data_IF_214767882840
#
_entry.id   IF_214767882840
#
_cell.length_a   1.000
_cell.length_b   1.000
_cell.length_c   1.000
_cell.angle_alpha   90.00
_cell.angle_beta   90.00
_cell.angle_gamma   90.00
#
_symmetry.space_group_name_H-M   'P 1'
#
loop_
_entity.id
_entity.type
_entity.pdbx_description
1 polymer ?
#
# COMPACT_ATOMS: atom_id res chain seq x y z
N UNK A 1 -1.18 -16.60 30.78
CA UNK A 1 -0.33 -15.86 29.91
C UNK A 1 -1.29 -15.63 28.50
N UNK A 2 -1.67 -14.46 28.50
CA UNK A 2 -1.99 -13.58 27.29
C UNK A 2 -1.09 -13.80 25.98
N UNK A 3 -0.74 -14.93 25.03
CA UNK A 3 -0.59 -15.11 23.63
C UNK A 3 -1.45 -13.92 22.89
N UNK A 4 -1.30 -13.21 22.80
CA UNK A 4 -2.30 -12.14 21.78
C UNK A 4 -1.81 -13.20 20.33
N UNK A 5 -2.85 -14.20 20.35
CA UNK A 5 -2.83 -14.94 19.36
C UNK A 5 -2.93 -14.34 17.99
N UNK A 6 -1.38 -14.88 17.49
CA UNK A 6 -1.05 -14.25 16.21
C UNK A 6 -1.82 -14.70 15.25
N UNK A 7 -3.16 -14.32 14.53
CA UNK A 7 -3.80 -14.29 13.35
C UNK A 7 -2.56 -14.85 12.08
N UNK A 8 -2.52 -15.93 11.54
CA UNK A 8 -1.47 -16.43 10.70
C UNK A 8 -1.95 -16.35 9.31
N UNK A 9 -3.48 -16.40 8.68
CA UNK A 9 -3.83 -16.01 7.94
C UNK A 9 -4.10 -14.29 7.80
N UNK A 10 -3.94 -13.98 8.43
CA UNK A 10 -3.27 -12.16 8.14
C UNK A 10 -1.53 -11.74 8.24
N UNK A 11 -0.97 -13.05 8.95
CA UNK A 11 0.23 -12.41 8.83
C UNK A 11 0.96 -12.75 7.52
N UNK A 12 0.36 -14.34 7.00
CA UNK A 12 1.10 -14.54 5.24
C UNK A 12 -0.13 -13.08 4.54
N UNK A 13 -1.23 -13.16 4.56
CA UNK A 13 -2.02 -11.81 4.04
C UNK A 13 -0.87 -11.09 3.59
N UNK A 14 -0.54 -10.11 4.54
CA UNK A 14 0.69 -9.02 4.82
C UNK A 14 1.98 -9.18 3.89
N UNK A 15 2.08 -10.62 4.25
CA UNK A 15 3.74 -11.33 3.44
C UNK A 15 3.81 -11.26 2.14
N UNK A 16 2.21 -12.01 1.90
CA UNK A 16 2.14 -11.98 0.34
C UNK A 16 2.22 -10.45 -0.48
N UNK A 17 1.34 -9.38 0.30
CA UNK A 17 1.80 -8.23 0.16
C UNK A 17 2.81 -7.45 0.20
N UNK A 18 3.96 -7.36 1.04
CA UNK A 18 4.77 -7.29 0.61
C UNK A 18 5.80 -7.86 -0.20
N UNK A 19 5.90 -9.18 -0.66
CA UNK A 19 6.50 -10.21 -1.51
C UNK A 19 6.29 -9.69 -2.77
N UNK A 20 5.25 -9.30 -2.59
CA UNK A 20 4.62 -8.58 -4.43
C UNK A 20 5.20 -7.79 -4.65
N UNK A 21 4.89 -6.61 -3.40
CA UNK A 21 5.28 -5.31 -4.14
C UNK A 21 6.13 -5.07 -4.33
N UNK A 22 7.54 -6.06 -3.65
CA UNK A 22 8.67 -5.73 -3.80
C UNK A 22 9.02 -5.87 -5.41
N UNK A 23 8.79 -7.19 -5.64
CA UNK A 23 8.62 -7.65 -7.42
C UNK A 23 8.42 -6.62 -8.40
N UNK A 24 7.10 -5.84 -7.96
CA UNK A 24 6.81 -5.32 -9.11
C UNK A 24 7.19 -3.61 -8.61
N UNK A 25 7.95 -3.41 -7.69
CA UNK A 25 8.70 -2.06 -7.68
C UNK A 25 10.11 -2.11 -8.23
N UNK A 26 10.04 -3.57 -8.71
CA UNK A 26 12.00 -3.94 -8.77
C UNK A 26 12.33 -4.28 -9.99
N UNK A 27 11.42 -4.07 -11.34
CA UNK A 27 11.13 -4.63 -12.44
C UNK A 27 12.96 -5.04 -12.73
N UNK A 28 13.25 -5.65 -13.54
CA UNK A 28 14.71 -5.80 -14.40
C UNK A 28 14.60 -4.74 -15.81
N UNK A 29 15.70 -3.88 -15.97
CA UNK A 29 15.76 -3.27 -16.89
C UNK A 29 16.18 -3.84 -18.09
N UNK A 30 16.06 -2.79 -19.32
CA UNK A 30 16.22 -3.64 -20.46
C UNK A 30 15.57 -4.38 -21.30
N UNK A 31 14.50 -5.05 -20.13
CA UNK A 31 13.34 -5.45 -21.38
C UNK A 31 11.96 -5.06 -20.82
N UNK A 32 10.96 -4.72 -21.24
CA UNK A 32 9.61 -4.64 -20.67
C UNK A 32 9.11 -5.66 -20.01
N UNK A 33 8.74 -5.58 -18.58
CA UNK A 33 8.38 -6.39 -17.83
C UNK A 33 6.94 -6.99 -18.64
N UNK A 34 6.47 -8.37 -17.57
CA UNK A 34 5.16 -8.83 -18.67
C UNK A 34 3.94 -7.87 -17.87
N UNK A 35 3.27 -7.77 -18.59
CA UNK A 35 2.22 -6.28 -18.36
C UNK A 35 1.23 -7.20 -17.32
N UNK A 36 1.14 -7.61 -16.46
CA UNK A 36 0.29 -8.43 -15.41
C UNK A 36 1.37 -7.69 -14.02
N UNK A 37 2.85 -7.35 -14.59
CA UNK A 37 3.69 -6.81 -13.56
C UNK A 37 3.78 -4.90 -14.10
N UNK A 38 2.89 -4.88 -14.90
CA UNK A 38 2.86 -3.84 -15.06
C UNK A 38 1.30 -2.66 -14.22
N UNK A 39 2.00 -0.98 -13.54
CA UNK A 39 0.29 -0.82 -14.04
C UNK A 39 -0.64 -0.14 -14.70
N UNK A 40 -1.74 -0.24 -14.23
CA UNK A 40 -3.10 0.62 -15.48
C UNK A 40 -2.22 1.64 -15.85
N UNK A 41 -2.35 2.08 -17.31
CA UNK A 41 -1.21 3.62 -17.75
C UNK A 41 -2.14 4.42 -17.01
N UNK A 42 -4.19 4.38 -16.89
CA UNK A 42 -4.13 5.07 -16.54
C UNK A 42 -5.81 4.93 -16.07
N UNK A 43 -6.81 4.66 -16.84
CA UNK A 43 -7.84 3.70 -16.39
C UNK A 43 -7.18 2.40 -16.83
N UNK A 44 -8.40 1.53 -15.95
CA UNK A 44 -8.14 0.26 -16.04
C UNK A 44 -7.69 -0.19 -13.95
N UNK A 45 -7.51 -1.73 -14.75
CA UNK A 45 -6.43 -2.51 -13.29
C UNK A 45 -5.71 -3.35 -14.02
N UNK A 46 -4.70 -3.70 -13.40
CA UNK A 46 -4.02 -4.65 -13.42
C UNK A 46 -3.74 -5.37 -12.14
N UNK A 47 -3.04 -7.02 -11.75
CA UNK A 47 -3.07 -7.22 -9.91
C UNK A 47 -2.01 -6.61 -9.57
N UNK A 48 -0.41 -5.73 -10.40
CA UNK A 48 0.08 -4.98 -9.68
C UNK A 48 -0.66 -3.45 -8.66
N UNK A 49 -1.51 -3.48 -9.19
CA UNK A 49 -2.10 -1.93 -8.56
C UNK A 49 -3.30 -2.71 -7.07
N UNK A 50 -3.62 -3.66 -7.35
CA UNK A 50 -3.89 -4.58 -5.43
C UNK A 50 -3.04 -4.01 -4.57
N UNK A 51 -1.73 -4.08 -4.85
CA UNK A 51 -0.79 -4.21 -4.12
C UNK A 51 -0.65 -2.62 -2.76
N UNK A 52 -1.06 -1.65 -3.17
CA UNK A 52 -0.96 -0.72 -1.89
C UNK A 52 -2.23 -0.75 -1.65
N UNK A 53 -3.79 -0.97 -2.34
CA UNK A 53 -4.70 -0.65 -1.72
C UNK A 53 -4.84 -2.00 -0.29
N UNK A 54 -4.29 -3.32 -0.76
CA UNK A 54 -4.19 -4.40 -0.36
C UNK A 54 -3.16 -4.21 1.44
N UNK A 55 -2.27 -3.41 1.60
CA UNK A 55 -1.73 -2.88 2.51
C UNK A 55 -2.66 -1.57 3.38
N UNK A 56 -3.41 -1.27 3.08
CA UNK A 56 -4.35 0.09 3.45
C UNK A 56 -5.43 -1.41 4.10
N UNK A 57 -5.89 -2.15 3.74
CA UNK A 57 -6.61 -3.49 4.13
C UNK A 57 -6.13 -4.04 5.52
N UNK A 58 -4.75 -4.60 5.54
CA UNK A 58 -4.43 -5.07 5.87
C UNK A 58 -4.12 -3.97 7.21
N UNK A 59 -3.70 -2.83 7.04
CA UNK A 59 -3.54 -1.77 8.35
C UNK A 59 -4.61 -2.01 9.14
N UNK A 60 -6.21 -1.74 8.14
CA UNK A 60 -7.12 -1.55 8.98
C UNK A 60 -7.50 -3.02 9.88
N UNK A 61 -7.14 -4.77 9.34
CA UNK A 61 -7.16 -5.81 10.06
C UNK A 61 -6.40 -5.59 11.19
N UNK A 62 -5.30 -5.31 10.76
CA UNK A 62 -4.50 -4.76 12.16
C UNK A 62 -5.12 -4.47 13.10
N UNK A 63 -5.38 -2.58 12.88
CA UNK A 63 -6.16 -1.81 14.14
C UNK A 63 -7.42 -2.71 14.59
N UNK A 64 -7.86 -4.02 13.92
CA UNK A 64 -9.33 -4.35 14.67
C UNK A 64 -8.27 -5.42 16.40
N UNK A 65 -7.08 -5.27 16.51
CA UNK A 65 -6.94 -5.88 17.21
C UNK A 65 -5.66 -4.80 18.31
N UNK A 66 -5.82 -3.42 17.91
CA UNK A 66 -5.23 -2.51 18.58
C UNK A 66 -6.29 -1.75 19.29
N UNK A 67 -7.67 -1.58 18.67
CA UNK A 67 -8.80 -0.93 19.28
C UNK A 67 -9.35 -1.68 20.67
N UNK A 68 -9.35 -2.95 20.40
CA UNK A 68 -9.39 -3.59 21.31
C UNK A 68 -8.75 -3.60 23.03
N UNK A 69 -7.84 -2.79 22.80
CA UNK A 69 -6.61 -1.98 23.89
C UNK A 69 -6.97 -0.87 23.90
N UNK A 70 -7.18 -0.02 23.07
CA UNK A 70 -8.19 1.03 23.53
C UNK A 70 -9.50 1.20 23.76
N UNK A 71 -9.98 0.44 24.04
CA UNK A 71 -11.19 0.47 24.26
C UNK A 71 -10.92 -0.09 26.26
N UNK A 72 -9.87 -0.81 26.81
CA UNK A 72 -9.19 -0.48 28.40
C UNK A 72 -8.52 1.24 28.62
N UNK A 73 -8.39 1.67 27.45
CA UNK A 73 -7.99 2.79 27.95
C UNK A 73 -8.28 4.35 28.05
N UNK A 74 -8.01 5.42 28.71
CA UNK A 74 -7.95 6.75 28.54
C UNK A 74 -8.11 7.45 27.22
N UNK A 75 -9.06 7.94 26.97
CA UNK A 75 -9.13 9.35 25.88
C UNK A 75 -7.79 9.46 25.38
N UNK A 76 -7.38 10.37 25.92
CA UNK A 76 -5.82 11.28 25.89
C UNK A 76 -4.38 10.24 25.15
N UNK A 77 -4.82 9.09 26.11
CA UNK A 77 -3.43 8.09 26.08
C UNK A 77 -4.18 7.25 24.48
N UNK A 78 -4.69 7.17 24.39
CA UNK A 78 -5.29 6.59 23.08
C UNK A 78 -4.86 7.73 21.43
N UNK A 79 -5.29 9.14 21.69
CA UNK A 79 -4.72 9.98 21.56
C UNK A 79 -3.62 9.92 20.90
N UNK A 80 -2.57 9.92 21.84
CA UNK A 80 -0.93 9.97 21.75
C UNK A 80 -0.32 8.76 20.98
N UNK A 81 -1.22 7.41 21.06
CA UNK A 81 -0.87 6.34 20.43
C UNK A 81 -1.27 6.99 19.48
N UNK A 82 -2.74 6.75 18.64
CA UNK A 82 -2.71 7.29 17.33
C UNK A 82 -1.89 8.65 16.70
N UNK A 83 -1.77 9.24 17.58
CA UNK A 83 -0.86 10.61 17.23
C UNK A 83 0.60 10.39 16.88
N UNK A 84 1.19 9.65 18.04
CA UNK A 84 2.73 8.83 17.53
C UNK A 84 2.94 8.02 16.60
N UNK A 85 1.45 7.20 16.09
CA UNK A 85 2.01 6.00 15.15
C UNK A 85 1.85 6.89 13.90
N UNK A 86 0.97 7.89 13.82
CA UNK A 86 0.74 8.26 12.78
C UNK A 86 1.88 9.09 12.21
N UNK A 87 2.44 10.11 13.41
CA UNK A 87 3.62 10.84 12.77
C UNK A 87 4.95 9.64 12.39
N UNK A 88 4.99 8.86 13.53
CA UNK A 88 6.43 8.27 13.14
C UNK A 88 6.53 7.15 11.76
N UNK A 89 5.25 6.79 11.31
CA UNK A 89 5.07 6.29 9.82
C UNK A 89 5.23 7.69 8.78
N UNK A 90 4.63 8.80 9.08
CA UNK A 90 5.02 10.15 8.14
C UNK A 90 6.24 10.40 7.99
N UNK A 91 6.92 10.16 9.49
CA UNK A 91 7.90 10.89 9.21
C UNK A 91 9.05 9.66 8.62
N UNK A 92 9.02 8.25 8.84
CA UNK A 92 9.49 7.64 7.85
C UNK A 92 9.37 7.37 6.49
N UNK A 93 8.30 7.70 6.35
CA UNK A 93 8.27 8.02 4.54
C UNK A 93 8.36 9.14 3.88
N UNK A 94 9.09 10.36 4.79
CA UNK A 94 9.07 11.51 4.45
C UNK A 94 10.95 10.90 4.15
N UNK A 95 11.46 10.60 5.19
CA UNK A 95 12.98 10.66 5.08
C UNK A 95 13.32 9.70 4.27
N UNK A 96 12.41 8.24 3.95
CA UNK A 96 13.28 7.81 2.39
C UNK A 96 12.84 8.06 1.51
N UNK A 97 11.92 8.95 0.93
CA UNK A 97 12.23 9.90 -0.26
C UNK A 97 13.10 11.10 -0.11
N UNK A 98 13.53 11.54 0.92
CA UNK A 98 14.90 12.31 1.45
C UNK A 98 16.12 12.10 0.78
N UNK A 99 16.22 10.55 1.52
CA UNK A 99 16.87 9.76 1.46
C UNK A 99 17.70 9.68 0.08
N UNK A 100 19.41 10.01 -0.27
CA UNK A 100 20.36 9.74 0.58
C UNK A 100 20.79 11.09 1.56
N UNK A 101 20.22 12.16 1.53
CA UNK A 101 20.10 13.49 1.95
C UNK A 101 21.32 14.21 1.01
N UNK A 102 22.23 13.54 0.59
CA UNK A 102 23.66 14.41 -0.10
C UNK A 102 22.99 14.12 -1.46
N UNK A 103 23.55 14.99 -2.54
CA UNK A 103 24.30 14.81 -3.79
C UNK A 103 25.51 15.06 -4.23
N UNK A 104 26.22 14.36 -5.04
CA UNK A 104 27.29 15.19 -5.28
C UNK A 104 27.24 16.24 -6.73
N UNK A 105 27.51 17.49 -6.45
CA UNK A 105 27.66 18.33 -7.78
C UNK A 105 28.51 18.45 -8.40
N UNK A 106 28.34 18.41 -9.75
CA UNK A 106 29.48 18.52 -11.21
C UNK A 106 30.49 18.90 -10.44
N UNK A 107 30.80 19.93 -9.48
CA UNK A 107 32.17 20.11 -9.67
C UNK A 107 32.56 19.23 -8.41
N UNK A 108 32.02 18.17 -7.77
CA UNK A 108 32.59 17.38 -7.02
C UNK A 108 32.50 17.55 -5.91
N UNK A 109 31.40 18.64 -5.14
CA UNK A 109 31.65 18.94 -3.87
C UNK A 109 30.01 18.26 -3.30
N UNK A 110 29.88 17.93 -2.43
CA UNK A 110 29.10 17.16 -1.19
C UNK A 110 27.91 18.08 -1.09
N UNK A 111 26.57 18.42 -1.61
CA UNK A 111 25.42 19.22 -0.97
C UNK A 111 24.49 18.38 -0.58
N UNK A 112 24.06 18.86 0.34
CA UNK A 112 22.74 18.40 0.77
C UNK A 112 20.94 18.98 0.20
N UNK A 113 20.79 17.55 -0.20
CA UNK A 113 19.29 18.30 -1.58
C UNK A 113 18.83 19.43 -0.34
N UNK A 114 17.94 19.94 -1.22
CA UNK A 114 17.10 20.66 -1.00
C UNK A 114 15.92 20.34 -0.73
N UNK A 115 15.31 20.20 0.84
CA UNK A 115 14.11 19.94 0.81
C UNK A 115 12.63 20.90 0.14
N UNK A 116 13.57 22.02 -0.55
CA UNK A 116 12.30 22.56 -1.66
C UNK A 116 11.95 21.91 -2.63
N UNK A 117 12.62 20.44 -3.16
CA UNK A 117 12.14 19.81 -4.11
C UNK A 117 12.07 18.37 -3.86
N UNK A 118 11.57 18.13 -2.15
CA UNK A 118 11.28 16.20 -1.85
C UNK A 118 9.73 16.63 -1.80
N UNK A 119 9.70 15.09 -2.60
CA UNK A 119 8.35 14.74 -2.52
C UNK A 119 7.47 15.05 -1.16
N UNK A 120 6.70 15.31 -0.75
CA UNK A 120 6.07 15.61 0.41
C UNK A 120 4.75 14.26 0.83
N UNK A 121 4.03 13.76 -0.21
CA UNK A 121 2.98 12.79 -0.04
C UNK A 121 3.32 11.16 -0.61
N UNK A 122 3.26 10.42 -0.27
CA UNK A 122 3.74 9.10 -0.80
C UNK A 122 2.80 8.15 0.17
N UNK A 123 3.72 6.90 0.12
CA UNK A 123 2.56 5.58 0.06
C UNK A 123 2.62 5.38 1.59
N UNK A 124 3.98 5.93 2.26
CA UNK A 124 3.78 5.88 4.06
C UNK A 124 3.11 6.49 4.86
N UNK A 125 2.91 7.95 3.62
CA UNK A 125 2.34 9.28 4.45
C UNK A 125 0.83 8.44 4.32
N UNK A 126 0.26 8.34 3.14
CA UNK A 126 -1.27 8.17 2.98
C UNK A 126 -2.14 6.92 4.04
N UNK A 127 -0.99 5.92 4.28
CA UNK A 127 -0.93 5.04 5.00
C UNK A 127 -0.81 5.42 6.58
N UNK A 128 -0.26 6.54 6.82
CA UNK A 128 -0.45 7.17 8.24
C UNK A 128 -1.93 7.89 8.31
N UNK A 129 -1.83 8.83 7.68
CA UNK A 129 -3.08 9.72 7.23
C UNK A 129 -4.26 8.61 7.19
N UNK A 130 -4.38 8.03 6.82
CA UNK A 130 -5.85 7.15 6.21
C UNK A 130 -5.85 5.93 7.66
N UNK A 131 -5.24 5.51 8.69
CA UNK A 131 -4.98 5.00 9.93
C UNK A 131 -5.25 5.95 10.67
N UNK A 132 -4.99 7.35 10.94
CA UNK A 132 -5.18 8.49 11.89
C UNK A 132 -6.88 8.47 11.88
N UNK A 133 -7.44 9.33 10.55
CA UNK A 133 -8.52 9.39 10.16
C UNK A 133 -9.82 7.77 10.67
N UNK A 134 -9.23 6.76 10.25
CA UNK A 134 -10.37 5.62 10.24
C UNK A 134 -10.02 5.14 11.63
N UNK A 135 -8.98 5.50 12.35
CA UNK A 135 -8.71 5.09 14.06
C UNK A 135 -9.69 6.23 14.71
N UNK A 136 -9.78 7.28 14.69
CA UNK A 136 -10.49 8.00 15.21
C UNK A 136 -11.98 8.00 14.88
N UNK A 137 -12.61 7.71 13.44
CA UNK A 137 -13.53 7.62 13.26
C UNK A 137 -14.02 6.41 13.80
N UNK A 138 -13.71 5.25 14.29
CA UNK A 138 -13.70 3.77 14.76
C UNK A 138 -13.89 4.22 16.40
N UNK A 139 -13.08 4.87 16.99
CA UNK A 139 -12.94 4.90 18.24
C UNK A 139 -13.75 5.91 18.92
N UNK A 140 -14.44 7.15 17.81
CA UNK A 140 -15.82 8.56 18.61
C UNK A 140 -16.38 7.76 17.93
N UNK A 141 -16.83 7.00 16.89
CA UNK A 141 -18.25 6.68 16.25
C UNK A 141 -18.76 5.23 16.40
N UNK A 142 -20.26 5.33 16.11
CA UNK A 142 -20.90 3.93 16.30
C UNK A 142 -20.29 3.42 14.84
N UNK A 143 -20.83 1.99 15.01
CA UNK A 143 -20.55 1.61 13.50
C UNK A 143 -21.15 2.03 12.34
N UNK A 144 -22.97 2.55 12.64
CA UNK A 144 -23.79 3.22 11.53
C UNK A 144 -22.77 4.47 11.17
N UNK A 145 -22.41 4.81 11.83
CA UNK A 145 -21.73 6.51 11.89
C UNK A 145 -20.28 6.28 10.61
N UNK A 146 -19.67 5.58 11.07
CA UNK A 146 -18.60 5.17 10.17
C UNK A 146 -18.67 4.33 9.02
N UNK A 147 -20.02 3.86 8.83
CA UNK A 147 -20.41 3.12 7.44
C UNK A 147 -21.12 4.41 6.57
N UNK A 148 -21.70 5.54 7.07
CA UNK A 148 -22.27 6.72 6.28
C UNK A 148 -21.15 7.41 6.25
N UNK A 149 -20.45 7.76 6.60
CA UNK A 149 -18.96 8.50 6.71
C UNK A 149 -18.43 7.73 5.27
N UNK A 150 -18.05 6.60 5.29
CA UNK A 150 -17.36 5.99 4.27
C UNK A 150 -18.24 6.46 2.91
N UNK A 151 -19.33 6.05 2.69
CA UNK A 151 -20.51 6.29 1.93
C UNK A 151 -20.38 7.77 1.16
N UNK A 152 -20.25 8.46 2.15
CA UNK A 152 -19.70 10.22 1.87
C UNK A 152 -18.39 10.06 1.41
N UNK A 153 -17.81 9.33 1.90
CA UNK A 153 -16.11 9.70 1.59
C UNK A 153 -15.95 9.30 -0.36
N UNK A 154 -17.23 7.77 -0.10
CA UNK A 154 -17.07 7.07 -1.80
C UNK A 154 -17.35 8.48 -2.66
N UNK A 155 -18.88 8.71 -2.04
CA UNK A 155 -19.72 9.60 -3.62
C UNK A 155 -19.59 10.74 -3.03
N UNK A 156 -19.07 11.19 -2.05
CA UNK A 156 -18.41 12.55 -1.83
C UNK A 156 -17.72 13.23 -2.90
N UNK A 157 -16.22 12.34 -2.85
CA UNK A 157 -15.42 11.97 -3.36
C UNK A 157 -15.23 12.57 -4.96
N UNK A 158 -16.45 11.22 -5.31
CA UNK A 158 -16.93 11.62 -7.02
C UNK A 158 -17.27 12.83 -7.42
N UNK A 159 -18.44 12.77 -6.40
CA UNK A 159 -18.81 14.42 -6.82
C UNK A 159 -17.90 15.18 -7.00
N UNK A 160 -17.08 15.73 -5.78
CA UNK A 160 -15.80 16.19 -5.99
C UNK A 160 -15.25 16.68 -7.38
N UNK A 161 -14.87 15.17 -7.92
CA UNK A 161 -13.55 15.43 -9.33
C UNK A 161 -15.06 15.41 -10.12
N UNK A 162 -16.38 15.73 -10.24
CA UNK A 162 -17.11 16.05 -11.15
C UNK A 162 -17.31 17.77 -11.40
N UNK A 163 -17.40 17.88 -10.00
CA UNK A 163 -17.89 19.88 -9.55
C UNK A 163 -16.62 20.44 -10.07
N UNK A 164 -15.23 19.55 -9.66
CA UNK A 164 -13.89 20.83 -9.13
C UNK A 164 -12.88 19.69 -10.33
N UNK A 165 -13.62 18.85 -11.47
CA UNK A 165 -12.59 18.55 -12.47
C UNK A 165 -12.96 19.48 -13.50
N UNK A 166 -12.60 19.24 -14.45
CA UNK A 166 -12.44 19.72 -15.85
C UNK A 166 -14.30 19.61 -16.39
N UNK A 167 -14.51 20.27 -16.83
CA UNK A 167 -16.27 19.89 -17.59
C UNK A 167 -16.28 19.07 -18.31
N UNK A 168 -15.18 18.80 -19.32
CA UNK A 168 -15.06 17.77 -20.74
C UNK A 168 -14.52 16.94 -20.59
N UNK A 169 -13.64 16.60 -19.09
CA UNK A 169 -12.99 15.58 -18.87
C UNK A 169 -12.55 15.60 -17.03
N UNK A 170 -13.46 15.31 -16.28
CA UNK A 170 -13.16 15.38 -14.80
C UNK A 170 -12.08 14.38 -14.29
N UNK A 171 -11.74 12.98 -14.87
CA UNK A 171 -11.19 12.28 -14.55
C UNK A 171 -9.87 12.74 -15.01
N UNK A 172 -9.42 13.33 -16.35
CA UNK A 172 -8.27 13.20 -16.80
C UNK A 172 -7.05 13.68 -16.28
N UNK A 173 -5.75 13.42 -16.32
CA UNK A 173 -4.40 13.39 -15.57
C UNK A 173 -4.18 15.10 -15.56
N UNK A 174 -4.45 15.48 -16.65
CA UNK A 174 -3.79 17.45 -16.21
C UNK A 174 -5.09 18.34 -15.87
N UNK A 175 -6.31 17.94 -15.56
CA UNK A 175 -7.05 18.97 -15.28
C UNK A 175 -8.12 18.50 -14.53
N UNK A 176 -7.85 16.97 -13.45
CA UNK A 176 -8.70 16.37 -12.72
C UNK A 176 -8.44 17.79 -11.82
N UNK A 177 -9.92 17.48 -10.54
CA UNK A 177 -9.29 18.10 -9.10
C UNK A 177 -8.79 17.90 -8.18
N UNK A 178 -8.17 16.48 -8.00
CA UNK A 178 -7.04 16.59 -6.83
C UNK A 178 -5.69 16.94 -7.80
N UNK A 179 -5.29 17.19 -8.69
CA UNK A 179 -4.15 17.67 -9.29
C UNK A 179 -4.22 18.92 -8.78
N UNK A 180 -5.37 20.09 -9.50
CA UNK A 180 -5.62 21.14 -8.64
C UNK A 180 -5.23 21.63 -7.74
N UNK A 181 -5.67 20.81 -6.61
CA UNK A 181 -5.52 21.10 -4.97
C UNK A 181 -4.01 20.78 -4.81
N UNK A 182 -3.71 19.87 -5.36
CA UNK A 182 -2.25 19.33 -4.85
C UNK A 182 -1.38 20.62 -5.45
N UNK A 183 -1.12 21.02 -6.82
CA UNK A 183 -0.62 21.98 -6.75
C UNK A 183 -1.00 23.15 -6.27
N UNK A 184 -2.12 23.40 -5.77
CA UNK A 184 -2.51 24.95 -5.13
C UNK A 184 -1.90 24.88 -3.61
N UNK A 185 -1.67 23.60 -3.29
CA UNK A 185 -1.26 23.53 -1.78
C UNK A 185 -0.26 22.99 -1.43
N UNK A 186 0.46 22.40 -2.39
CA UNK A 186 1.87 21.97 -2.25
C UNK A 186 2.84 22.40 -3.39
N UNK A 187 2.68 23.20 -4.53
CA UNK A 187 3.50 23.19 -5.63
C UNK A 187 4.33 22.59 -6.27
N UNK A 188 4.55 22.83 -7.65
CA UNK A 188 4.95 21.42 -8.61
C UNK A 188 6.03 20.79 -7.60
N UNK A 189 7.20 21.71 -7.29
CA UNK A 189 8.20 20.95 -6.79
C UNK A 189 8.17 19.66 -5.85
N UNK A 190 7.04 19.69 -5.37
CA UNK A 190 6.61 18.76 -4.01
C UNK A 190 5.87 17.52 -4.65
N UNK A 191 5.59 17.40 -5.68
CA UNK A 191 4.56 16.55 -6.31
C UNK A 191 5.62 15.42 -7.03
N UNK A 192 4.62 13.86 -7.51
CA UNK A 192 5.10 13.19 -8.38
C UNK A 192 5.39 13.76 -9.81
N UNK A 193 6.78 13.07 -10.14
CA UNK A 193 6.72 13.58 -11.91
C UNK A 193 6.91 12.22 -12.82
N UNK A 194 6.73 11.03 -12.23
CA UNK A 194 7.03 10.01 -12.82
C UNK A 194 6.07 9.28 -14.21
N UNK A 195 4.45 10.64 -14.55
CA UNK A 195 4.09 10.57 -15.75
C UNK A 195 4.48 11.46 -16.76
N UNK A 196 5.77 12.30 -16.78
CA UNK A 196 5.85 13.30 -16.92
C UNK A 196 5.24 14.88 -16.73
N UNK A 197 4.67 14.84 -15.90
CA UNK A 197 4.30 15.97 -15.49
C UNK A 197 3.70 15.71 -13.84
N UNK A 198 3.88 17.00 -13.41
CA UNK A 198 3.36 17.50 -11.76
C UNK A 198 1.98 16.42 -11.59
N UNK A 199 1.83 15.35 -11.38
CA UNK A 199 0.81 15.12 -10.44
C UNK A 199 0.72 13.79 -9.21
N UNK A 200 0.39 13.91 -8.29
CA UNK A 200 0.85 13.25 -7.07
C UNK A 200 -0.74 12.33 -7.17
N UNK A 201 0.07 10.85 -7.49
CA UNK A 201 -1.23 9.76 -6.89
C UNK A 201 -1.43 9.67 -5.64
N UNK A 202 -1.11 10.12 -5.05
CA UNK A 202 -0.69 9.67 -3.26
C UNK A 202 -1.45 11.08 -2.57
N UNK A 203 -1.89 12.01 -3.15
CA UNK A 203 -2.86 13.41 -3.25
C UNK A 203 -3.08 13.09 -2.27
N UNK A 204 -3.87 14.57 -1.77
CA UNK A 204 -4.77 15.07 -0.52
C UNK A 204 -6.31 14.44 -0.55
N UNK A 205 -6.54 14.77 -1.90
CA UNK A 205 -8.07 14.59 -2.36
C UNK A 205 -8.23 13.08 -2.38
N UNK A 206 -7.58 11.95 -3.00
CA UNK A 206 -7.44 10.81 -3.15
C UNK A 206 -7.06 10.32 -1.95
N UNK A 207 -6.55 10.56 -0.76
CA UNK A 207 -6.69 9.95 0.70
C UNK A 207 -7.43 9.75 0.97
N UNK A 208 -8.90 10.48 0.93
CA UNK A 208 -10.59 10.38 1.27
C UNK A 208 -11.07 9.66 1.21
N UNK A 209 -10.70 8.58 -0.16
CA UNK A 209 -11.62 7.43 -0.48
C UNK A 209 -10.06 6.31 0.34
N UNK A 210 -9.10 6.51 0.13
CA UNK A 210 -8.67 5.66 0.45
C UNK A 210 -8.82 5.00 2.18
N UNK A 211 -9.32 5.92 2.86
CA UNK A 211 -9.73 6.04 4.14
C UNK A 211 -10.32 4.65 4.34
N UNK A 212 -11.32 4.38 3.17
CA UNK A 212 -12.48 3.35 3.07
C UNK A 212 -11.65 1.73 3.34
N UNK A 213 -10.80 1.96 2.69
CA UNK A 213 -9.71 0.90 2.30
C UNK A 213 -9.31 0.46 3.35
N UNK A 214 -8.98 1.11 4.72
CA UNK A 214 -8.94 0.54 6.05
C UNK A 214 -9.70 0.63 7.04
N UNK A 215 -10.96 1.16 6.72
CA UNK A 215 -12.14 0.79 7.41
C UNK A 215 -12.94 -0.28 7.19
N UNK A 216 -13.01 -0.99 5.94
CA UNK A 216 -13.01 -2.07 5.22
C UNK A 216 -12.51 -3.20 5.81
N UNK A 217 -11.14 -3.11 5.81
CA UNK A 217 -10.18 -4.04 6.48
C UNK A 217 -10.25 -4.06 7.99
N UNK A 218 -10.68 -3.02 8.69
CA UNK A 218 -10.72 -3.16 9.68
C UNK A 218 -12.14 -4.04 10.28
N UNK A 219 -13.32 -3.92 9.49
CA UNK A 219 -14.48 -4.29 10.18
C UNK A 219 -14.08 -5.50 9.89
N UNK A 220 -13.66 -6.18 8.32
CA UNK A 220 -12.92 -7.65 8.02
C UNK A 220 -12.42 -7.97 9.28
N UNK A 221 -11.15 -7.25 9.76
CA UNK A 221 -10.43 -8.07 10.89
C UNK A 221 -11.52 -8.16 12.38
N UNK A 222 -12.76 -7.02 12.55
CA UNK A 222 -13.36 -7.63 13.74
C UNK A 222 -14.15 -8.47 13.44
N UNK A 223 -14.85 -8.87 12.36
CA UNK A 223 -15.55 -9.66 12.10
C UNK A 223 -15.36 -11.22 12.41
N UNK A 224 -14.27 -11.24 11.66
CA UNK A 224 -12.84 -12.79 11.63
C UNK A 224 -12.85 -13.01 13.64
N UNK A 225 -12.63 -11.71 14.10
CA UNK A 225 -12.48 -12.19 15.60
C UNK A 225 -13.52 -12.16 16.11
N UNK A 226 -15.03 -11.97 15.99
CA UNK A 226 -16.27 -12.23 16.37
C UNK A 226 -16.49 -13.56 15.68
N UNK A 227 -16.74 -13.71 14.43
CA UNK A 227 -17.35 -15.13 14.04
C UNK A 227 -16.52 -16.76 14.31
N UNK A 228 -14.92 -16.48 14.27
CA UNK A 228 -13.92 -16.90 14.18
C UNK A 228 -13.67 -17.91 12.83
N UNK A 229 -13.22 -18.34 12.72
CA UNK A 229 -12.58 -18.93 11.38
C UNK A 229 -13.31 -19.95 11.21
N UNK A 230 -14.18 -20.44 10.54
CA UNK A 230 -15.41 -21.12 10.46
C UNK A 230 -15.35 -21.02 8.53
N UNK A 231 -16.17 -22.25 8.10
CA UNK A 231 -16.62 -21.99 6.50
C UNK A 231 -17.68 -20.47 6.93
N UNK A 232 -18.71 -20.33 7.47
CA UNK A 232 -19.62 -19.17 7.78
C UNK A 232 -18.85 -18.35 7.44
N UNK A 233 -17.81 -17.82 8.23
CA UNK A 233 -16.48 -16.92 7.66
C UNK A 233 -16.68 -16.70 6.70
N UNK A 234 -16.22 -17.88 6.08
CA UNK A 234 -15.37 -17.61 4.49
C UNK A 234 -15.98 -17.25 3.83
N UNK A 235 -17.93 -18.12 3.91
CA UNK A 235 -19.07 -17.63 3.06
C UNK A 235 -18.92 -16.36 3.09
N UNK A 236 -19.23 -15.86 4.16
CA UNK A 236 -19.78 -14.36 4.40
C UNK A 236 -18.92 -13.35 4.15
N UNK A 237 -17.48 -13.32 3.89
CA UNK A 237 -16.26 -12.62 3.11
C UNK A 237 -16.65 -12.99 1.96
N UNK A 238 -16.44 -13.79 1.14
CA UNK A 238 -16.72 -14.07 -0.16
C UNK A 238 -18.01 -13.54 -0.70
N UNK A 239 -18.87 -13.72 0.28
CA UNK A 239 -20.37 -13.15 -0.59
C UNK A 239 -20.28 -11.32 -0.23
N UNK A 240 -19.73 -10.71 0.66
CA UNK A 240 -19.53 -9.46 0.54
C UNK A 240 -18.49 -9.13 -0.11
N UNK A 241 -17.13 -9.82 -0.57
CA UNK A 241 -16.19 -9.45 -1.37
C UNK A 241 -16.88 -9.57 -2.70
N UNK A 242 -17.62 -10.34 -3.22
CA UNK A 242 -18.32 -10.94 -4.49
C UNK A 242 -19.13 -9.52 -4.71
N UNK A 243 -20.29 -8.89 -3.57
CA UNK A 243 -21.12 -7.94 -4.33
C UNK A 243 -20.36 -6.38 -4.17
N UNK A 244 -19.27 -6.53 -3.35
CA UNK A 244 -18.10 -5.26 -3.68
C UNK A 244 -17.44 -5.24 -5.12
N UNK A 245 -17.22 -6.21 -5.29
CA UNK A 245 -16.84 -6.42 -6.88
C UNK A 245 -18.14 -6.18 -7.84
N UNK A 246 -18.96 -6.52 -8.12
CA UNK A 246 -20.12 -6.44 -8.98
C UNK A 246 -20.46 -4.84 -8.43
N UNK A 247 -20.69 -4.43 -7.33
CA UNK A 247 -21.24 -2.49 -7.55
C UNK A 247 -19.60 -1.54 -8.02
N UNK A 248 -18.57 -2.72 -7.95
CA UNK A 248 -17.49 -1.51 -8.50
C UNK A 248 -17.34 -1.74 -10.38
N UNK A 249 -18.15 -2.65 -10.80
CA UNK A 249 -17.87 -3.34 -11.87
C UNK A 249 -19.04 -2.32 -12.78
N UNK A 250 -20.14 -2.66 -11.87
CA UNK A 250 -21.25 -1.92 -12.75
C UNK A 250 -21.46 -0.72 -12.40
N UNK A 251 -20.11 0.14 -11.88
CA UNK A 251 -19.81 1.79 -11.42
C UNK A 251 -18.96 2.13 -12.58
N UNK A 252 -18.13 0.99 -13.20
CA UNK A 252 -16.53 1.45 -13.65
C UNK A 252 -17.17 2.23 -14.69
N UNK A 253 -18.06 1.77 -15.80
CA UNK A 253 -18.69 2.56 -17.21
C UNK A 253 -18.99 4.02 -16.75
N UNK A 254 -19.45 4.85 -15.66
CA UNK A 254 -19.71 6.09 -15.22
C UNK A 254 -18.50 6.03 -14.55
N UNK A 255 -18.00 5.52 -13.21
CA UNK A 255 -17.19 5.78 -12.58
C UNK A 255 -15.34 5.39 -13.13
N UNK A 256 -14.80 5.38 -14.04
CA UNK A 256 -13.42 4.61 -14.37
C UNK A 256 -12.89 3.91 -13.11
N UNK A 257 -12.71 2.87 -13.11
CA UNK A 257 -11.43 1.97 -11.81
C UNK A 257 -10.32 2.81 -12.24
N UNK A 258 -9.64 3.36 -11.22
CA UNK A 258 -8.21 4.40 -11.70
C UNK A 258 -7.81 4.38 -10.40
N UNK A 259 -6.50 3.11 -10.06
CA UNK A 259 -5.63 3.47 -9.01
C UNK A 259 -5.13 5.17 -8.75
N UNK A 260 -4.61 5.74 -10.31
CA UNK A 260 -3.80 7.22 -9.53
C UNK A 260 -4.28 8.20 -9.37
N UNK A 261 -6.06 8.26 -9.14
CA UNK A 261 -7.11 8.95 -8.93
C UNK A 261 -7.22 8.14 -7.77
N UNK A 262 -7.30 7.31 -7.07
CA UNK A 262 -7.64 6.34 -5.98
C UNK A 262 -9.48 6.19 -6.35
N UNK A 263 -9.58 5.77 -7.31
CA UNK A 263 -11.49 6.04 -7.57
C UNK A 263 -12.64 5.11 -6.71
N UNK A 264 -13.98 5.55 -6.11
CA UNK A 264 -14.41 4.57 -5.60
C UNK A 264 -14.53 3.57 -5.88
N UNK A 265 -14.74 3.52 -7.22
CA UNK A 265 -15.15 2.39 -8.08
C UNK A 265 -13.94 1.38 -7.97
N UNK A 266 -12.55 1.85 -7.87
CA UNK A 266 -11.12 1.01 -7.30
C UNK A 266 -10.68 0.98 -5.94
N UNK A 267 -11.63 1.68 -5.03
CA UNK A 267 -11.79 0.94 -3.91
C UNK A 267 -12.46 -0.11 -3.22
N UNK A 268 -13.56 0.19 -3.99
CA UNK A 268 -14.58 -1.81 -4.01
C UNK A 268 -14.38 -2.39 -4.26
N UNK A 269 -13.41 -2.38 -5.65
CA UNK A 269 -12.85 -3.67 -6.35
C UNK A 269 -11.77 -3.85 -5.69
N UNK A 270 -10.93 -3.48 -4.86
CA UNK A 270 -9.63 -3.85 -4.41
C UNK A 270 -10.03 -4.26 -2.90
N UNK A 271 -10.98 -3.58 -2.10
CA UNK A 271 -11.92 -4.45 -1.21
C UNK A 271 -12.21 -5.75 -1.23
N UNK A 272 -13.02 -6.14 -2.03
CA UNK A 272 -13.40 -6.73 -2.76
C UNK A 272 -12.46 -8.05 -3.17
N UNK A 273 -11.63 -7.78 -3.69
CA UNK A 273 -10.66 -8.28 -4.07
C UNK A 273 -9.69 -8.90 -2.53
N UNK A 274 -9.87 -8.02 -2.10
CA UNK A 274 -9.14 -8.40 -0.46
C UNK A 274 -10.01 -9.45 0.29
N UNK A 275 -10.82 -9.01 0.41
CA UNK A 275 -11.90 -9.95 1.08
C UNK A 275 -12.14 -11.47 0.49
N UNK A 276 -12.24 -11.67 -0.76
CA UNK A 276 -11.70 -13.00 -1.02
C UNK A 276 -10.80 -13.63 -0.81
N UNK A 277 -9.27 -13.18 -0.99
CA UNK A 277 -7.88 -13.54 -0.61
C UNK A 277 -8.36 -13.58 0.62
N UNK A 278 -8.53 -13.11 1.46
CA UNK A 278 -8.40 -13.13 2.91
C UNK A 278 -9.35 -14.48 3.30
N UNK A 279 -10.63 -14.35 2.55
CA UNK A 279 -11.53 -15.64 2.89
C UNK A 279 -10.89 -16.89 2.22
N UNK A 280 -10.37 -16.64 1.43
CA UNK A 280 -9.16 -18.19 0.26
C UNK A 280 -7.98 -18.56 1.49
N UNK A 281 -7.57 -17.43 2.16
CA UNK A 281 -6.12 -17.82 2.90
C UNK A 281 -6.96 -18.83 4.30
N UNK A 282 -7.98 -18.38 4.90
CA UNK A 282 -8.58 -18.54 5.80
C UNK A 282 -9.06 -20.35 5.82
N UNK A 283 -9.60 -20.37 4.56
CA UNK A 283 -10.08 -21.94 4.13
C UNK A 283 -8.95 -22.64 3.85
N UNK A 284 -7.59 -22.10 3.37
CA UNK A 284 -6.30 -22.93 3.28
C UNK A 284 -5.99 -23.37 4.41
N UNK A 285 -5.53 -22.24 5.20
CA UNK A 285 -4.11 -22.38 6.30
C UNK A 285 -5.42 -22.96 7.56
N UNK A 286 -6.73 -22.54 8.23
CA UNK A 286 -7.67 -22.79 8.90
C UNK A 286 -8.41 -23.98 9.02
N UNK A 287 -8.73 -24.05 7.47
CA UNK A 287 -10.00 -25.70 7.71
C UNK A 287 -8.99 -26.52 7.30
N UNK A 288 -8.60 -26.26 6.09
CA UNK A 288 -7.73 -27.16 5.05
C UNK A 288 -6.63 -27.59 5.59
N UNK A 289 -5.75 -26.83 6.70
CA UNK A 289 -4.51 -27.11 7.43
C UNK A 289 -3.53 -26.96 6.31
N UNK A 290 -3.49 -26.30 5.69
CA UNK A 290 -2.43 -26.08 4.20
C UNK A 290 -1.21 -25.48 5.13
N UNK A 291 -0.46 -25.24 5.95
CA UNK A 291 0.39 -24.87 6.57
C UNK A 291 2.03 -24.77 6.35
N UNK A 292 2.20 -25.54 5.10
CA UNK A 292 3.75 -25.90 5.07
C UNK A 292 4.10 -24.47 4.20
N UNK A 293 3.31 -24.39 3.18
CA UNK A 293 3.88 -22.90 2.20
C UNK A 293 4.18 -21.21 3.15
N UNK A 294 3.21 -21.38 4.30
CA UNK A 294 3.28 -20.06 4.91
C UNK A 294 4.32 -19.49 5.76
N UNK A 295 5.09 -20.15 5.93
CA UNK A 295 6.64 -19.75 6.70
C UNK A 295 6.95 -19.02 5.68
N UNK A 296 7.49 -19.22 4.20
CA UNK A 296 7.74 -17.74 3.31
C UNK A 296 7.08 -16.67 3.47
N UNK A 297 5.86 -16.81 3.45
CA UNK A 297 5.25 -15.31 3.53
C UNK A 297 5.52 -14.84 4.88
N UNK A 298 5.39 -15.63 5.98
CA UNK A 298 5.04 -15.18 7.24
C UNK A 298 6.22 -13.99 7.67
N UNK A 299 7.71 -14.72 7.51
CA UNK A 299 8.89 -13.56 7.22
C UNK A 299 8.70 -12.45 6.64
N UNK A 300 7.99 -11.88 6.15
CA UNK A 300 7.17 -10.64 5.16
C UNK A 300 6.37 -10.18 6.34
N UNK A 301 5.45 -11.12 6.76
CA UNK A 301 4.30 -10.49 7.11
C UNK A 301 4.73 -10.02 8.94
N UNK A 302 5.79 -10.48 9.13
CA UNK A 302 6.05 -10.09 10.75
C UNK A 302 7.08 -8.82 11.15
N UNK A 303 7.24 -8.70 9.66
CA UNK A 303 8.10 -6.74 10.02
C UNK A 303 8.01 -6.30 8.47
N UNK A 304 6.24 -5.85 7.91
CA UNK A 304 6.12 -6.03 6.82
C UNK A 304 6.25 -4.14 6.62
N UNK A 305 6.95 -3.39 6.91
CA UNK A 305 7.09 -1.65 7.15
C UNK A 305 8.43 -2.00 7.47
N UNK A 306 9.13 -2.41 7.72
CA UNK A 306 10.53 -2.20 8.07
C UNK A 306 11.38 -3.11 6.48
N UNK A 307 10.63 -4.11 6.32
CA UNK A 307 11.19 -5.11 4.89
C UNK A 307 10.68 -3.89 3.60
N UNK A 308 9.65 -3.40 3.66
CA UNK A 308 8.99 -1.99 2.49
C UNK A 308 10.31 -1.21 2.52
N UNK A 309 11.01 -0.70 4.04
CA UNK A 309 11.46 0.29 3.97
C UNK A 309 12.99 0.04 3.33
N UNK A 310 13.42 -1.06 3.72
CA UNK A 310 14.86 -1.81 3.52
C UNK A 310 14.97 -2.19 1.98
N UNK A 311 13.46 -2.12 0.96
CA UNK A 311 13.24 -2.67 0.06
C UNK A 311 13.82 -1.69 -1.40
N UNK A 312 13.14 -0.15 -0.22
CA UNK A 312 13.42 1.38 -1.06
C UNK A 312 14.36 1.88 -0.80
N UNK A 313 15.25 1.59 0.49
CA UNK A 313 16.49 2.15 0.80
C UNK A 313 17.72 0.95 0.24
N UNK A 314 17.50 0.03 0.13
CA UNK A 314 18.51 -0.80 -0.43
C UNK A 314 18.87 -0.26 -1.94
N UNK A 315 17.81 0.26 -2.60
CA UNK A 315 18.02 0.71 -4.46
C UNK A 315 18.53 1.85 -4.31
N UNK A 316 18.13 2.98 -3.25
CA UNK A 316 18.73 4.14 -3.27
C UNK A 316 20.21 4.00 -2.74
N UNK A 317 20.58 3.18 -1.81
CA UNK A 317 22.16 2.72 -1.44
C UNK A 317 23.00 2.39 -2.68
N UNK A 318 22.12 1.60 -3.44
CA UNK A 318 22.99 0.77 -4.80
C UNK A 318 23.45 2.28 -5.62
N UNK A 319 22.48 3.32 -5.50
CA UNK A 319 22.79 4.41 -6.43
C UNK A 319 23.68 5.46 -5.80
N UNK A 320 23.61 5.38 -4.78
CA UNK A 320 24.93 6.21 -4.17
C UNK A 320 26.38 5.45 -4.44
N UNK A 321 26.52 4.03 -3.72
CA UNK A 321 27.61 3.39 -3.60
C UNK A 321 28.55 3.73 -5.17
N UNK A 322 27.75 3.68 -6.47
CA UNK A 322 28.05 3.31 -7.84
C UNK A 322 27.43 4.62 -8.95
N UNK A 323 28.50 6.05 -8.63
CA UNK A 323 27.33 6.87 -9.43
C UNK A 323 27.56 6.50 -10.67
N UNK A 324 26.81 7.20 -11.35
CA UNK A 324 26.98 6.84 -12.60
C UNK A 324 26.67 5.87 -13.31
N UNK A 325 26.57 4.83 -12.91
CA UNK A 325 26.73 3.31 -13.34
C UNK A 325 24.48 2.66 -12.67
N UNK A 326 23.84 2.68 -13.72
CA UNK A 326 22.83 1.83 -13.54
C UNK A 326 23.77 0.43 -13.28
N UNK A 327 23.36 -0.03 -11.41
CA UNK A 327 24.49 -1.19 -11.20
C UNK A 327 23.12 -2.48 -11.33
N UNK A 328 22.09 -1.66 -11.26
CA UNK A 328 20.76 -2.48 -11.57
C UNK A 328 20.76 -2.84 -13.24
N UNK A 329 21.00 -2.09 -13.24
CA UNK A 329 20.28 -2.14 -15.36
C UNK A 329 21.97 -2.91 -15.61
N UNK A 330 23.31 -2.96 -15.33
CA UNK A 330 24.72 -3.52 -15.46
C UNK A 330 24.29 -5.03 -15.18
N UNK A 331 23.91 -5.22 -14.00
CA UNK A 331 23.26 -6.45 -13.20
C UNK A 331 22.31 -7.46 -14.20
N UNK A 332 21.04 -6.82 -14.42
CA UNK A 332 20.13 -7.03 -15.32
C UNK A 332 20.43 -7.09 -16.38
N UNK A 333 21.48 -6.62 -17.36
CA UNK A 333 21.68 -6.69 -18.69
C UNK A 333 22.77 -7.82 -18.80
N UNK A 334 23.58 -7.59 -18.31
CA UNK A 334 24.95 -8.44 -18.29
C UNK A 334 24.70 -10.15 -17.86
N UNK A 335 23.54 -10.58 -16.45
CA UNK A 335 23.36 -11.58 -15.62
C UNK A 335 21.94 -11.95 -16.40
N UNK A 336 20.52 -11.38 -15.95
CA UNK A 336 19.51 -12.28 -16.34
C UNK A 336 19.13 -12.05 -17.42
N UNK A 337 19.30 -11.03 -18.10
CA UNK A 337 18.92 -10.89 -20.22
C UNK A 337 19.40 -11.78 -20.54
N UNK A 338 21.04 -12.37 -20.20
CA UNK A 338 21.76 -13.28 -20.82
C UNK A 338 21.15 -14.56 -20.60
N UNK A 339 20.47 -14.74 -19.57
CA UNK A 339 20.42 -16.55 -19.20
C UNK A 339 18.88 -16.45 -19.58
N UNK A 340 18.07 -15.13 -19.53
CA UNK A 340 16.64 -15.26 -19.78
C UNK A 340 16.20 -14.05 -20.64
N UNK A 341 16.70 -13.86 -21.53
CA UNK A 341 16.26 -12.43 -22.70
C UNK A 341 14.64 -11.91 -22.35
N UNK A 342 14.21 -11.03 -22.55
CA UNK A 342 12.64 -10.61 -22.27
C UNK A 342 12.50 -10.01 -20.99
N UNK A 343 11.29 -10.42 -20.88
CA UNK A 343 10.43 -9.87 -19.33
C UNK A 343 10.99 -11.17 -18.67
N UNK A 344 11.26 -12.29 -18.67
CA UNK A 344 11.74 -13.24 -17.51
C UNK A 344 12.82 -13.20 -16.92
N UNK A 345 13.82 -12.60 -17.71
CA UNK A 345 14.86 -11.77 -17.09
C UNK A 345 14.51 -10.62 -16.16
N UNK A 346 13.37 -10.04 -16.47
CA UNK A 346 13.57 -8.70 -15.64
C UNK A 346 12.47 -9.01 -14.37
N UNK A 347 11.69 -10.20 -14.83
CA UNK A 347 11.04 -10.86 -13.57
C UNK A 347 12.31 -12.09 -12.63
N UNK A 348 12.91 -12.39 -12.95
CA UNK A 348 13.70 -13.06 -12.69
C UNK A 348 14.83 -12.00 -11.81
N UNK A 349 15.55 -11.20 -12.05
CA UNK A 349 16.16 -9.94 -11.39
C UNK A 349 15.01 -9.48 -10.11
N UNK A 350 13.63 -9.29 -10.13
CA UNK A 350 12.85 -8.55 -9.39
C UNK A 350 13.02 -9.76 -8.34
N UNK A 351 12.70 -11.31 -8.37
CA UNK A 351 12.46 -12.27 -7.40
C UNK A 351 14.08 -12.48 -6.74
N UNK A 352 15.19 -12.27 -7.66
CA UNK A 352 16.16 -12.19 -6.58
C UNK A 352 16.47 -11.07 -5.52
N UNK A 353 16.11 -9.48 -6.16
CA UNK A 353 15.83 -8.72 -5.29
C UNK A 353 14.94 -8.99 -4.29
N UNK A 354 13.44 -9.73 -4.21
CA UNK A 354 12.88 -9.71 -3.37
C UNK A 354 13.36 -10.82 -2.26
N UNK A 355 14.20 -11.99 -2.62
CA UNK A 355 14.54 -13.10 -1.71
C UNK A 355 15.96 -12.32 -1.13
N UNK A 356 16.86 -11.09 -1.76
CA UNK A 356 17.91 -10.55 -0.39
C UNK A 356 16.94 -10.01 0.29
N UNK A 357 16.03 -9.41 0.49
CA UNK A 357 14.92 -8.50 0.75
C UNK A 357 14.41 -10.16 2.25
N UNK A 358 14.06 -11.08 1.78
CA UNK A 358 13.45 -12.17 2.37
C UNK A 358 14.85 -12.64 3.12
N UNK A 359 15.96 -12.70 2.90
CA UNK A 359 17.08 -13.26 3.73
C UNK A 359 17.13 -12.47 5.23
N UNK A 360 17.06 -11.30 4.99
CA UNK A 360 17.31 -9.84 5.78
C UNK A 360 16.02 -10.43 6.16
N UNK A 361 14.60 -10.18 6.16
CA UNK A 361 13.85 -10.46 7.07
C UNK A 361 13.89 -11.80 7.69
N UNK A 362 14.46 -12.71 7.48
CA UNK A 362 14.67 -14.28 7.88
C UNK A 362 15.54 -14.60 8.82
N UNK A 363 16.20 -13.44 8.60
CA UNK A 363 17.59 -13.33 9.62
C UNK A 363 17.33 -12.60 10.97
N UNK A 364 16.48 -11.85 10.59
CA UNK A 364 15.13 -10.78 11.78
C UNK A 364 14.39 -11.70 12.85
N UNK A 365 14.13 -12.84 11.82
CA UNK A 365 12.62 -13.73 12.58
C UNK A 365 13.61 -14.74 13.56
N UNK A 366 14.80 -15.27 12.24
CA UNK A 366 15.54 -15.94 13.75
C UNK A 366 16.56 -15.62 14.51
N UNK A 367 16.19 -14.52 14.62
CA UNK A 367 16.59 -13.60 16.08
C UNK A 367 15.55 -13.30 16.86
N UNK A 368 14.37 -13.69 16.20
CA UNK A 368 13.19 -13.07 17.51
C UNK A 368 13.34 -11.71 17.45
N UNK A 369 13.51 -11.08 16.17
CA UNK A 369 13.89 -9.19 16.22
C UNK A 369 12.57 -8.68 15.44
N UNK A 370 11.32 -8.20 15.76
CA UNK A 370 10.07 -7.43 15.29
C UNK A 370 9.94 -5.93 15.25
N UNK A 371 9.95 -5.54 14.69
CA UNK A 371 10.60 -3.94 14.89
C UNK A 371 8.68 -3.57 14.62
N UNK A 372 8.24 -2.33 15.21
CA UNK A 372 6.96 -2.18 15.10
C UNK A 372 6.98 -0.38 15.55
N UNK A 373 6.07 0.25 14.83
CA UNK A 373 6.12 1.54 14.65
C UNK A 373 4.39 1.84 15.15
#
# INVERSE_FOLDING_TARGET
MNQSQRFLSLDVFRGMTVCFMIIVNTPGSGAKPFAMLEHAAWHGFTPTDLVFPSFLFAVGNAMSFSMRKFAQMENPAVLMNIFKRVLLIFLLGYLMYWFPFFSQNENGGISFLPIANTRIFGVLQRIAICYGIASLLIHYLSTRYVILISMLFLIGYWVALLVFGDSADPFSMTANAGQQLDLFLLGDKHLYHGEGIAFDPEGILSTIPACVNVIIGYYAGKFIQERGKGYETVAKLMLAGGVLIVISLCLNPVFPINKKLWTSTFVLLTCGLDLLIIGALIYSIEISASTRWTGFFTVFGKNPLFIYLLSELLLSIIYVLVPGSDFRSWVNNNFFQVIAPGPLGSLLFAICFMLVCWLIGYMLDKRKIYIRV
#
